data_IF_811003294095
#
_entry.id   IF_811003294095
#
_cell.length_a   1.000
_cell.length_b   1.000
_cell.length_c   1.000
_cell.angle_alpha   90.00
_cell.angle_beta   90.00
_cell.angle_gamma   90.00
#
_symmetry.space_group_name_H-M   'P 1'
#
loop_
_entity.id
_entity.type
_entity.pdbx_description
1 polymer ?
#
# COMPACT_ATOMS: atom_id res chain seq x y z
N UNK A 1 2.46 35.07 70.03
CA UNK A 1 2.01 33.83 70.51
C UNK A 1 0.51 33.25 69.41
N UNK A 2 0.78 33.74 67.89
CA UNK A 2 -0.18 33.52 67.03
C UNK A 2 0.53 33.50 65.41
N UNK A 3 1.68 33.12 65.37
CA UNK A 3 2.39 32.64 63.67
C UNK A 3 2.74 31.85 63.60
N UNK A 4 3.25 30.36 64.29
CA UNK A 4 3.40 28.70 63.79
C UNK A 4 2.66 27.73 63.75
N UNK A 5 1.12 28.06 64.25
CA UNK A 5 0.49 27.41 64.16
C UNK A 5 -0.68 27.27 62.34
N UNK A 6 0.02 28.45 61.83
CA UNK A 6 -1.23 29.09 60.56
C UNK A 6 -0.28 28.16 59.16
N UNK A 7 1.21 27.93 59.16
CA UNK A 7 1.76 27.30 58.58
C UNK A 7 1.55 25.54 58.88
N UNK A 8 1.50 24.78 59.62
CA UNK A 8 1.50 23.61 60.42
C UNK A 8 -0.07 22.89 59.42
N UNK A 9 -0.51 24.06 59.92
CA UNK A 9 -1.76 23.51 59.03
C UNK A 9 -2.05 23.43 57.32
N UNK A 10 -1.40 25.21 56.94
CA UNK A 10 -1.14 24.95 55.08
C UNK A 10 -0.90 23.79 55.03
N UNK A 11 0.69 23.19 55.67
CA UNK A 11 1.26 22.34 54.91
C UNK A 11 0.64 20.57 54.88
N UNK A 12 -0.39 20.12 55.93
CA UNK A 12 -1.17 19.40 55.95
C UNK A 12 -2.38 19.50 55.03
N UNK A 13 -3.57 20.52 54.73
CA UNK A 13 -3.78 20.34 53.82
C UNK A 13 -3.31 20.46 51.98
N UNK A 14 -2.18 20.41 52.01
CA UNK A 14 -1.82 20.61 50.85
C UNK A 14 -1.24 19.36 50.21
N UNK A 15 -0.74 18.28 51.23
CA UNK A 15 -0.47 17.03 51.16
C UNK A 15 -1.18 16.19 51.32
N UNK A 16 -2.79 16.66 52.18
CA UNK A 16 -3.69 15.95 51.90
C UNK A 16 -4.90 15.64 50.19
N UNK A 17 -4.88 17.27 49.85
CA UNK A 17 -5.09 17.74 48.84
C UNK A 17 -3.97 16.45 47.51
N UNK A 18 -2.57 16.66 47.67
CA UNK A 18 -2.12 16.32 46.39
C UNK A 18 -2.38 14.24 46.43
N UNK A 19 -2.53 14.12 47.84
CA UNK A 19 -3.00 12.38 48.13
C UNK A 19 -4.01 12.22 47.31
N UNK A 20 -5.16 12.94 47.61
CA UNK A 20 -6.67 13.08 47.17
C UNK A 20 -6.54 13.16 45.39
N UNK A 21 -5.70 14.15 44.86
CA UNK A 21 -5.34 14.09 43.82
C UNK A 21 -5.08 12.60 43.26
N UNK A 22 -3.48 12.30 43.42
CA UNK A 22 -2.84 11.21 43.08
C UNK A 22 -4.15 10.01 43.05
N UNK A 23 -4.85 9.98 43.89
CA UNK A 23 -5.54 9.13 44.21
C UNK A 23 -7.02 8.90 43.00
N UNK A 24 -7.46 10.08 42.84
CA UNK A 24 -8.60 10.19 41.85
C UNK A 24 -8.13 9.71 40.19
N UNK A 25 -6.40 10.47 40.79
CA UNK A 25 -5.77 10.32 38.68
C UNK A 25 -5.84 8.42 38.71
N UNK A 26 -5.39 7.70 39.51
CA UNK A 26 -4.89 6.05 40.02
C UNK A 26 -6.62 5.30 39.64
N UNK A 27 -7.46 6.08 40.02
CA UNK A 27 -9.15 5.82 39.65
C UNK A 27 -9.56 5.70 37.94
N UNK A 28 -9.16 7.03 38.15
CA UNK A 28 -9.20 7.57 36.56
C UNK A 28 -8.53 6.72 35.47
N UNK A 29 -6.99 6.31 35.89
CA UNK A 29 -6.38 5.29 34.79
C UNK A 29 -6.99 4.33 34.82
N UNK A 30 -7.41 3.16 36.48
CA UNK A 30 -8.25 2.37 36.70
C UNK A 30 -9.50 2.27 35.37
N UNK A 31 -10.61 3.02 36.12
CA UNK A 31 -11.58 2.80 34.91
C UNK A 31 -11.53 2.91 33.22
N UNK A 32 -10.63 4.03 33.13
CA UNK A 32 -10.14 3.93 31.81
C UNK A 32 -10.03 2.37 30.95
N UNK A 33 -8.78 1.79 31.68
CA UNK A 33 -8.23 0.08 31.32
C UNK A 33 -9.14 -0.25 31.35
N UNK A 34 -10.05 -0.37 32.61
CA UNK A 34 -11.13 -1.71 32.60
C UNK A 34 -12.43 -1.48 31.16
N UNK A 35 -12.74 0.16 30.70
CA UNK A 35 -13.60 0.08 29.76
C UNK A 35 -12.95 -0.23 28.27
N UNK A 36 -11.84 -0.12 28.09
CA UNK A 36 -11.42 -0.36 26.89
C UNK A 36 -10.69 -1.90 27.41
N UNK A 37 -10.79 -2.70 28.34
CA UNK A 37 -10.95 -4.15 28.33
C UNK A 37 -11.41 -4.81 28.05
N UNK A 38 -12.72 -4.43 28.32
CA UNK A 38 -14.26 -4.70 28.37
C UNK A 38 -14.60 -4.56 26.59
N UNK A 39 -14.85 -3.20 25.96
CA UNK A 39 -14.64 -3.28 24.54
C UNK A 39 -13.82 -4.21 23.81
N UNK A 40 -12.55 -4.62 24.40
CA UNK A 40 -11.57 -5.55 24.21
C UNK A 40 -12.43 -6.87 23.81
N UNK A 41 -13.09 -7.53 24.91
CA UNK A 41 -13.81 -9.10 25.28
C UNK A 41 -14.86 -8.75 24.29
N UNK A 42 -15.86 -7.46 24.28
CA UNK A 42 -17.16 -7.69 23.80
C UNK A 42 -16.85 -7.64 22.10
N UNK A 43 -15.60 -7.28 21.71
CA UNK A 43 -15.23 -7.19 20.13
C UNK A 43 -14.57 -9.00 19.85
N UNK A 44 -13.92 -9.62 20.86
CA UNK A 44 -13.64 -11.10 20.65
C UNK A 44 -15.04 -12.00 20.92
N UNK A 45 -15.83 -11.37 21.70
CA UNK A 45 -17.08 -11.79 21.27
C UNK A 45 -17.78 -12.14 20.49
N UNK A 46 -17.94 -11.41 19.83
CA UNK A 46 -18.85 -10.76 18.57
C UNK A 46 -17.48 -11.49 17.32
N UNK A 47 -16.39 -11.54 17.45
CA UNK A 47 -15.54 -12.27 16.54
C UNK A 47 -15.69 -13.87 16.63
N UNK A 48 -15.88 -14.69 18.14
CA UNK A 48 -16.25 -15.71 18.34
C UNK A 48 -17.89 -16.20 17.95
N UNK A 49 -18.95 -15.25 18.05
CA UNK A 49 -20.14 -15.61 17.46
C UNK A 49 -20.13 -15.54 16.30
N UNK A 50 -19.42 -14.86 15.09
CA UNK A 50 -19.44 -14.87 13.90
C UNK A 50 -18.94 -16.11 13.23
N UNK A 51 -18.05 -16.81 14.01
CA UNK A 51 -17.23 -18.01 13.82
C UNK A 51 -17.95 -19.27 14.68
N UNK A 52 -19.22 -19.37 14.84
CA UNK A 52 -20.20 -20.30 15.79
C UNK A 52 -21.35 -20.71 14.49
N UNK A 53 -21.73 -19.40 13.17
CA UNK A 53 -22.60 -19.73 12.41
C UNK A 53 -22.40 -19.98 11.13
N UNK A 54 -21.04 -20.19 10.65
CA UNK A 54 -20.58 -20.95 9.61
C UNK A 54 -20.70 -21.87 9.66
N UNK A 55 -22.12 -22.52 8.86
CA UNK A 55 -21.94 -23.80 8.43
C UNK A 55 -21.23 -23.86 7.43
N UNK A 56 -20.52 -24.87 7.02
CA UNK A 56 -19.40 -24.75 5.79
C UNK A 56 -20.25 -25.43 4.79
N UNK A 57 -20.76 -24.44 3.85
CA UNK A 57 -21.05 -24.52 2.66
C UNK A 57 -19.61 -24.76 1.85
N UNK A 58 -19.54 -25.55 1.16
CA UNK A 58 -18.14 -26.16 0.73
C UNK A 58 -18.37 -26.22 -0.69
N UNK A 59 -18.42 -25.28 -1.65
CA UNK A 59 -18.29 -24.63 -2.72
C UNK A 59 -16.86 -23.77 -2.84
N UNK A 60 -16.19 -24.42 -1.85
CA UNK A 60 -14.74 -23.45 -1.98
C UNK A 60 -14.14 -23.35 -3.75
N UNK A 61 -14.35 -22.06 -4.25
CA UNK A 61 -14.23 -21.86 -5.83
C UNK A 61 -12.92 -22.71 -5.66
N UNK A 62 -13.14 -23.89 -6.77
CA UNK A 62 -11.53 -24.47 -7.18
C UNK A 62 -11.23 -23.72 -8.36
N UNK A 63 -9.62 -23.45 -7.01
CA UNK A 63 -8.91 -22.22 -8.21
C UNK A 63 -8.28 -22.84 -9.38
N UNK A 64 -8.86 -22.37 -10.69
CA UNK A 64 -9.12 -22.52 -12.09
C UNK A 64 -7.23 -22.73 -12.60
N UNK A 65 -6.61 -21.80 -12.05
CA UNK A 65 -5.22 -22.30 -12.65
C UNK A 65 -4.30 -21.92 -11.04
N UNK A 66 -3.32 -22.79 -11.46
CA UNK A 66 -2.67 -22.65 -9.94
C UNK A 66 -0.95 -21.60 -10.39
N UNK A 67 -0.64 -20.77 -9.32
CA UNK A 67 0.44 -20.52 -9.63
C UNK A 67 1.15 -19.31 -8.53
N UNK A 68 2.47 -19.28 -9.09
CA UNK A 68 3.16 -18.53 -7.72
C UNK A 68 3.11 -16.97 -8.08
N UNK A 69 3.31 -16.72 -9.12
CA UNK A 69 3.41 -15.20 -9.66
C UNK A 69 1.86 -14.77 -10.50
N UNK A 70 1.44 -13.77 -10.18
CA UNK A 70 0.41 -13.66 -10.52
C UNK A 70 0.49 -11.60 -10.83
N UNK A 71 -0.34 -11.60 -12.05
CA UNK A 71 -0.82 -10.12 -12.53
C UNK A 71 -2.61 -8.91 -12.12
N UNK A 72 -2.49 -8.80 -10.92
CA UNK A 72 -3.74 -8.31 -10.60
C UNK A 72 -4.18 -7.07 -11.63
N UNK A 73 -5.31 -6.43 -12.50
CA UNK A 73 -5.20 -5.09 -13.41
C UNK A 73 -7.21 -5.25 -13.04
N UNK A 74 -7.55 -3.99 -13.31
CA UNK A 74 -8.51 -3.70 -13.18
C UNK A 74 -8.80 -3.20 -14.93
N UNK A 75 -10.19 -3.17 -15.40
CA UNK A 75 -10.71 -2.85 -16.77
C UNK A 75 -11.81 -2.18 -16.49
N UNK A 76 -11.85 -1.18 -17.42
CA UNK A 76 -13.14 -0.63 -18.14
C UNK A 76 -13.10 -0.32 -19.42
N UNK A 77 -12.13 -1.15 -20.20
CA UNK A 77 -11.77 -0.62 -21.55
C UNK A 77 -11.73 -1.91 -22.47
N UNK A 78 -11.38 -2.19 -23.63
CA UNK A 78 -11.44 -3.70 -24.61
C UNK A 78 -9.92 -3.98 -23.89
N UNK A 79 -9.81 -5.12 -24.21
CA UNK A 79 -8.07 -5.34 -23.97
C UNK A 79 -6.78 -4.40 -24.71
N UNK A 80 -6.74 -3.92 -23.75
CA UNK A 80 -5.80 -3.11 -24.55
C UNK A 80 -3.91 -3.99 -24.62
N UNK A 81 -2.85 -2.66 -25.26
CA UNK A 81 -1.91 -3.50 -25.80
C UNK A 81 -0.79 -3.96 -24.04
N UNK A 82 -1.18 -3.31 -22.74
CA UNK A 82 -0.17 -3.45 -21.49
C UNK A 82 -1.43 -5.28 -21.49
N UNK A 83 -2.48 -5.24 -21.73
CA UNK A 83 -2.87 -6.97 -21.24
C UNK A 83 -2.76 -7.82 -22.27
N UNK A 84 -2.25 -7.01 -23.45
CA UNK A 84 -1.56 -8.21 -24.56
C UNK A 84 -0.44 -8.39 -24.21
N UNK A 85 0.55 -7.61 -23.79
CA UNK A 85 2.04 -7.92 -23.18
C UNK A 85 2.25 -8.34 -21.91
N UNK A 86 0.92 -8.70 -21.38
CA UNK A 86 1.33 -9.52 -19.52
C UNK A 86 0.73 -10.83 -20.05
N UNK A 87 0.04 -11.03 -20.83
CA UNK A 87 -0.06 -12.14 -21.91
C UNK A 87 1.11 -12.40 -22.50
N UNK A 88 2.24 -12.05 -23.14
CA UNK A 88 3.31 -12.56 -23.68
C UNK A 88 4.47 -11.94 -23.12
N UNK A 89 4.59 -12.15 -21.65
CA UNK A 89 5.91 -12.08 -20.86
C UNK A 89 7.27 -13.30 -21.31
N UNK A 90 8.22 -13.21 -20.90
CA UNK A 90 9.12 -14.22 -21.03
C UNK A 90 8.76 -15.08 -19.59
N UNK A 91 8.55 -14.81 -18.47
CA UNK A 91 8.07 -15.55 -17.62
C UNK A 91 6.91 -15.66 -17.71
N UNK A 92 6.30 -16.92 -17.13
CA UNK A 92 5.11 -17.37 -17.20
C UNK A 92 4.20 -16.42 -15.58
N UNK A 93 3.44 -15.54 -16.05
CA UNK A 93 2.85 -14.90 -15.19
C UNK A 93 1.13 -15.09 -15.66
N UNK A 94 -0.04 -15.56 -14.28
CA UNK A 94 -0.58 -15.57 -14.41
C UNK A 94 -1.68 -14.34 -14.45
N UNK A 95 -2.43 -13.58 -14.75
CA UNK A 95 -3.11 -12.63 -14.87
C UNK A 95 -4.63 -12.54 -14.80
N UNK A 96 -5.01 -11.75 -13.56
CA UNK A 96 -6.81 -11.25 -13.61
C UNK A 96 -6.62 -10.18 -14.07
N UNK A 97 -8.29 -10.67 -14.35
CA UNK A 97 -8.65 -8.54 -14.97
C UNK A 97 -10.30 -8.31 -14.25
N UNK A 98 -10.12 -7.50 -13.57
CA UNK A 98 -11.29 -7.22 -13.02
C UNK A 98 -12.59 -6.57 -13.83
N UNK A 99 -13.63 -6.86 -14.53
CA UNK A 99 -14.02 -5.84 -15.05
C UNK A 99 -15.15 -4.75 -13.82
N UNK A 100 -15.68 -3.99 -14.68
CA UNK A 100 -16.27 -3.21 -14.10
C UNK A 100 -17.18 -2.95 -14.68
N UNK A 101 -18.62 -2.40 -14.58
CA UNK A 101 -19.87 -1.36 -15.37
C UNK A 101 -19.19 -1.03 -16.66
N UNK A 102 -18.38 -0.74 -17.14
CA UNK A 102 -18.26 -0.21 -18.10
C UNK A 102 -17.45 -0.76 -19.17
N UNK A 103 -16.76 -1.96 -18.80
CA UNK A 103 -16.33 -2.79 -19.37
C UNK A 103 -16.87 -3.52 -20.38
N UNK A 104 -16.88 -3.55 -21.47
CA UNK A 104 -17.58 -4.64 -22.48
C UNK A 104 -17.76 -5.39 -22.60
N UNK A 105 -19.02 -5.90 -22.42
CA UNK A 105 -19.45 -7.78 -22.19
C UNK A 105 -18.98 -8.60 -23.37
N UNK A 106 -18.17 -8.45 -24.38
CA UNK A 106 -18.11 -9.12 -25.26
C UNK A 106 -16.34 -9.16 -25.74
N UNK A 107 -15.58 -8.31 -23.96
CA UNK A 107 -14.08 -7.99 -24.17
C UNK A 107 -13.71 -9.65 -24.50
N UNK A 108 -13.92 -10.71 -23.70
CA UNK A 108 -13.08 -12.10 -24.25
C UNK A 108 -13.56 -12.66 -25.40
N UNK A 109 -13.99 -11.91 -26.53
CA UNK A 109 -14.25 -12.14 -27.82
C UNK A 109 -12.62 -11.42 -28.70
N UNK A 110 -12.24 -10.65 -27.82
CA UNK A 110 -11.08 -9.39 -28.69
C UNK A 110 -9.84 -9.90 -27.67
N UNK A 111 -9.89 -10.73 -26.93
CA UNK A 111 -8.15 -11.22 -26.50
C UNK A 111 -7.52 -12.23 -27.41
N UNK A 112 -6.24 -12.59 -27.23
CA UNK A 112 -5.51 -13.59 -27.94
C UNK A 112 -6.28 -15.10 -27.61
N UNK A 113 -5.94 -16.03 -28.67
CA UNK A 113 -6.29 -17.13 -28.34
C UNK A 113 -5.70 -18.16 -27.49
N UNK A 114 -4.18 -17.67 -26.96
CA UNK A 114 -3.89 -18.22 -26.05
C UNK A 114 -4.08 -17.77 -24.09
N UNK A 115 -5.35 -17.86 -23.63
CA UNK A 115 -5.77 -17.65 -22.83
C UNK A 115 -5.53 -18.62 -21.33
N UNK A 116 -4.65 -19.26 -21.41
CA UNK A 116 -4.70 -20.69 -20.42
C UNK A 116 -4.42 -19.56 -18.69
N UNK A 117 -3.64 -18.71 -19.02
CA UNK A 117 -2.85 -18.01 -18.16
C UNK A 117 -3.96 -16.72 -17.61
N UNK A 118 -5.04 -16.41 -18.07
CA UNK A 118 -5.68 -15.59 -17.85
C UNK A 118 -6.95 -15.91 -17.42
N UNK A 119 -7.52 -14.89 -16.22
CA UNK A 119 -9.25 -15.41 -15.33
C UNK A 119 -9.14 -13.52 -15.72
N UNK A 120 -10.38 -14.03 -16.64
CA UNK A 120 -11.35 -12.65 -16.80
C UNK A 120 -12.77 -12.62 -15.89
N UNK A 121 -12.39 -11.88 -14.93
CA UNK A 121 -13.58 -11.66 -13.86
C UNK A 121 -14.96 -10.47 -14.36
N UNK A 122 -15.77 -11.17 -14.85
CA UNK A 122 -17.05 -10.33 -15.29
C UNK A 122 -17.94 -9.98 -14.11
N UNK A 123 -18.65 -9.41 -14.03
CA UNK A 123 -19.68 -8.71 -12.64
C UNK A 123 -20.20 -9.77 -12.51
N UNK A 124 -21.01 -10.59 -13.22
CA UNK A 124 -21.35 -11.96 -12.94
C UNK A 124 -20.54 -12.90 -12.38
N UNK A 125 -19.28 -13.57 -12.81
CA UNK A 125 -18.54 -13.82 -12.20
C UNK A 125 -18.18 -13.35 -10.77
N UNK A 126 -18.04 -12.12 -10.52
CA UNK A 126 -17.50 -11.73 -9.37
C UNK A 126 -18.88 -12.26 -8.62
N UNK A 127 -19.89 -11.50 -8.65
CA UNK A 127 -20.91 -11.98 -7.93
C UNK A 127 -21.29 -13.47 -7.14
N UNK A 128 -20.67 -14.47 -8.04
CA UNK A 128 -20.44 -15.44 -7.86
C UNK A 128 -19.46 -16.32 -7.02
N UNK A 129 -18.59 -15.32 -6.94
CA UNK A 129 -17.73 -15.64 -5.83
C UNK A 129 -18.03 -16.05 -4.30
N UNK A 130 -17.35 -16.67 -3.43
CA UNK A 130 -17.93 -16.39 -1.96
C UNK A 130 -16.82 -15.42 -1.18
N UNK A 131 -16.83 -14.07 -1.58
CA UNK A 131 -15.12 -13.52 -0.52
C UNK A 131 -16.57 -12.61 -0.35
N UNK A 132 -16.01 -12.64 1.19
CA UNK A 132 -16.84 -11.79 1.96
C UNK A 132 -17.10 -10.11 1.64
N UNK A 133 -15.89 -9.70 1.52
CA UNK A 133 -15.41 -8.31 0.86
C UNK A 133 -16.57 -7.80 -0.36
N UNK A 134 -17.20 -8.69 -1.05
CA UNK A 134 -17.91 -8.26 -2.25
C UNK A 134 -19.21 -7.21 -1.94
N UNK A 135 -19.86 -7.94 -1.04
CA UNK A 135 -20.59 -6.92 0.01
C UNK A 135 -19.92 -5.55 0.40
N UNK A 136 -19.30 -5.21 0.20
CA UNK A 136 -18.35 -3.86 0.38
C UNK A 136 -18.14 -3.36 -0.74
N UNK A 137 -17.40 -3.71 -1.72
CA UNK A 137 -16.97 -3.30 -3.02
C UNK A 137 -17.66 -2.52 -3.67
N UNK A 138 -17.59 -1.01 -3.88
CA UNK A 138 -18.69 -0.28 -4.70
C UNK A 138 -18.14 -0.85 -6.25
N UNK A 139 -19.04 -0.85 -7.46
CA UNK A 139 -18.26 -0.76 -8.70
C UNK A 139 -18.11 0.53 -9.03
N UNK A 140 -17.12 1.17 -10.45
CA UNK A 140 -16.77 2.31 -10.93
C UNK A 140 -15.29 2.31 -9.31
N UNK A 141 -14.81 1.64 -8.80
CA UNK A 141 -13.77 1.87 -7.78
C UNK A 141 -12.66 1.00 -8.41
N UNK A 142 -11.55 1.30 -8.07
CA UNK A 142 -10.34 0.62 -7.84
C UNK A 142 -9.86 -0.10 -6.69
N UNK A 143 -10.72 -0.55 -5.82
CA UNK A 143 -10.70 -1.11 -5.10
C UNK A 143 -11.29 -2.59 -4.92
N UNK A 144 -11.34 -2.94 -6.38
CA UNK A 144 -12.06 -4.02 -7.02
C UNK A 144 -10.99 -4.70 -7.14
N UNK A 145 -9.70 -4.33 -7.29
CA UNK A 145 -8.64 -5.35 -7.17
C UNK A 145 -8.30 -5.86 -6.07
N UNK A 146 -8.80 -5.44 -4.61
CA UNK A 146 -9.12 -6.16 -3.56
C UNK A 146 -9.63 -8.42 -3.94
N UNK A 147 -10.34 -8.16 -5.05
CA UNK A 147 -11.04 -9.14 -5.30
C UNK A 147 -10.14 -10.53 -6.31
N UNK A 148 -9.33 -9.39 -7.02
CA UNK A 148 -7.96 -10.59 -7.65
C UNK A 148 -7.39 -10.36 -6.43
N UNK A 149 -6.48 -9.85 -5.61
CA UNK A 149 -5.82 -10.26 -4.88
C UNK A 149 -6.47 -11.42 -3.97
N UNK A 150 -7.62 -11.59 -3.20
CA UNK A 150 -7.77 -12.58 -2.58
C UNK A 150 -8.08 -13.50 -3.44
N UNK A 151 -8.23 -13.87 -4.98
CA UNK A 151 -8.14 -14.48 -5.83
C UNK A 151 -7.01 -15.22 -5.86
N UNK A 152 -5.61 -14.36 -6.64
CA UNK A 152 -4.43 -14.86 -6.58
C UNK A 152 -3.73 -15.46 -5.59
N UNK A 153 -4.18 -14.76 -4.39
CA UNK A 153 -3.73 -15.92 -2.67
C UNK A 153 -4.62 -17.21 -2.81
N UNK A 154 -5.55 -17.27 -2.93
CA UNK A 154 -6.39 -18.60 -3.06
C UNK A 154 -5.46 -19.57 -4.07
N UNK A 155 -4.99 -18.94 -4.89
CA UNK A 155 -4.68 -19.99 -6.27
C UNK A 155 -3.15 -20.05 -5.85
N UNK A 156 -2.13 -20.06 -4.64
CA UNK A 156 -1.48 -20.20 -4.54
C UNK A 156 -0.01 -18.76 -4.98
N UNK A 157 -0.41 -17.90 -5.39
CA UNK A 157 0.58 -16.87 -5.29
C UNK A 157 1.43 -16.21 -4.23
N UNK A 158 2.91 -16.08 -4.24
CA UNK A 158 3.73 -15.69 -3.73
C UNK A 158 4.45 -14.80 -3.69
N UNK A 159 4.32 -13.76 -5.36
CA UNK A 159 4.30 -12.75 -5.90
C UNK A 159 2.67 -11.90 -6.33
N UNK A 160 2.83 -11.07 -6.39
CA UNK A 160 1.45 -10.04 -6.82
C UNK A 160 2.12 -9.19 -7.27
N UNK A 161 1.53 -8.77 -8.76
CA UNK A 161 2.01 -7.21 -10.00
C UNK A 161 0.32 -6.76 -9.95
N UNK A 162 1.09 -5.47 -9.24
CA UNK A 162 -0.17 -4.33 -9.26
C UNK A 162 0.06 -3.76 -10.75
N UNK A 163 -0.87 -3.69 -11.48
CA UNK A 163 -1.38 -2.41 -12.69
C UNK A 163 -2.23 -2.38 -13.03
N UNK A 164 -2.01 -1.13 -13.83
CA UNK A 164 -3.12 -0.77 -14.53
C UNK A 164 -2.93 -1.54 -16.15
N UNK A 165 -4.39 -1.57 -17.21
CA UNK A 165 -4.19 -1.78 -18.27
C UNK A 165 -3.90 -1.09 -19.47
N UNK A 166 -3.55 0.53 -18.94
CA UNK A 166 -2.44 1.39 -19.60
C UNK A 166 -1.16 1.09 -19.00
N UNK A 167 -0.46 0.66 -18.07
CA UNK A 167 0.41 0.98 -17.54
C UNK A 167 1.74 -0.49 -18.67
N UNK A 168 1.95 0.31 -20.32
CA UNK A 168 2.56 -0.69 -21.15
C UNK A 168 4.02 -1.09 -20.66
N UNK A 169 4.06 -2.12 -20.36
CA UNK A 169 5.52 -2.43 -19.75
C UNK A 169 6.77 -2.32 -21.15
N UNK A 170 7.75 -1.62 -20.88
CA UNK A 170 9.01 -0.91 -21.83
C UNK A 170 10.09 -2.51 -22.17
N UNK A 171 9.78 -3.19 -21.20
CA UNK A 171 10.54 -4.80 -21.48
C UNK A 171 10.16 -5.79 -21.69
N UNK A 172 10.46 -7.07 -21.78
CA UNK A 172 9.41 -8.13 -22.53
C UNK A 172 8.98 -8.59 -21.10
N UNK A 173 9.54 -8.37 -20.05
CA UNK A 173 9.10 -9.07 -18.37
C UNK A 173 8.59 -8.01 -17.38
N UNK A 174 8.46 -8.51 -16.32
CA UNK A 174 8.13 -7.53 -14.85
C UNK A 174 9.61 -7.87 -14.53
N UNK A 175 10.21 -6.38 -14.49
CA UNK A 175 11.52 -6.58 -13.64
C UNK A 175 11.19 -6.73 -12.13
N UNK A 176 12.01 -7.27 -11.78
CA UNK A 176 11.58 -8.42 -10.20
C UNK A 176 13.40 -8.69 -9.05
N UNK A 177 12.83 -7.81 -8.41
CA UNK A 177 14.35 -7.44 -7.54
C UNK A 177 14.13 -8.95 -6.50
N UNK A 178 15.32 -9.75 -6.09
CA UNK A 178 15.07 -10.36 -5.34
C UNK A 178 14.65 -10.15 -3.97
N UNK A 179 13.80 -11.38 -3.02
CA UNK A 179 13.03 -10.68 -1.86
C UNK A 179 14.13 -10.17 -1.09
N UNK A 180 15.73 -10.73 -0.89
CA UNK A 180 16.71 -10.59 0.28
C UNK A 180 17.70 -10.11 -0.96
N UNK A 181 17.86 -8.57 -0.90
CA UNK A 181 18.73 -7.99 -1.58
C UNK A 181 20.44 -7.53 -0.82
N UNK A 182 21.27 -7.58 -1.17
CA UNK A 182 22.61 -7.37 -0.97
C UNK A 182 23.24 -6.38 -1.06
N UNK A 183 23.94 -5.31 -0.18
CA UNK A 183 24.37 -3.94 -1.04
C UNK A 183 24.51 -3.24 -1.75
N UNK A 184 25.05 -4.68 -2.46
CA UNK A 184 25.69 -4.17 -4.24
C UNK A 184 24.39 -4.54 -4.93
N UNK A 185 23.55 -4.47 -4.80
CA UNK A 185 22.38 -4.69 -5.76
C UNK A 185 21.42 -3.57 -5.29
N UNK A 186 21.81 -2.86 -3.87
CA UNK A 186 20.93 -1.45 -3.77
C UNK A 186 21.64 -0.65 -3.18
N UNK A 187 22.71 -0.11 -3.58
CA UNK A 187 23.56 0.47 -2.72
C UNK A 187 23.33 1.74 -2.17
N UNK A 188 21.50 2.30 -2.04
CA UNK A 188 21.31 3.56 -1.60
C UNK A 188 19.96 3.28 -0.75
N UNK A 189 20.00 4.23 0.65
CA UNK A 189 18.92 4.11 1.49
C UNK A 189 18.45 5.23 0.95
N UNK A 190 17.21 5.90 1.46
CA UNK A 190 16.63 6.77 1.46
C UNK A 190 16.36 7.16 2.47
N UNK A 191 16.50 8.40 3.34
CA UNK A 191 15.99 8.21 4.88
C UNK A 191 15.67 10.09 4.68
N UNK A 192 14.70 10.18 6.29
CA UNK A 192 13.92 10.85 6.41
C UNK A 192 14.86 12.45 6.93
N UNK A 193 14.76 13.68 6.92
CA UNK A 193 15.76 14.80 8.22
C UNK A 193 14.81 14.92 9.09
N UNK A 194 15.08 16.10 10.03
CA UNK A 194 14.69 16.26 10.93
C UNK A 194 13.49 17.37 11.00
N UNK A 195 13.19 17.79 10.08
CA UNK A 195 12.03 18.62 9.87
C UNK A 195 10.72 17.61 9.37
N UNK A 196 11.04 16.89 8.47
CA UNK A 196 10.12 16.02 7.78
C UNK A 196 10.25 14.58 7.92
N UNK A 197 9.43 13.79 8.39
CA UNK A 197 9.24 11.91 8.31
C UNK A 197 9.05 11.96 6.51
N UNK A 198 8.97 12.60 5.69
CA UNK A 198 8.62 12.04 4.24
C UNK A 198 10.00 13.04 3.64
N UNK A 199 9.73 12.21 2.30
CA UNK A 199 10.70 12.25 1.45
C UNK A 199 10.07 12.21 -0.28
N UNK A 200 10.47 13.25 -0.91
CA UNK A 200 10.62 12.90 -2.41
C UNK A 200 10.88 12.04 -2.80
N UNK A 201 11.10 10.89 -3.13
CA UNK A 201 11.31 9.90 -3.79
C UNK A 201 11.75 10.34 -5.70
N UNK A 202 10.68 11.03 -5.61
CA UNK A 202 10.98 11.12 -7.38
C UNK A 202 11.84 12.25 -7.84
N UNK A 203 12.57 13.03 -6.54
CA UNK A 203 14.10 13.89 -6.58
C UNK A 203 15.38 12.99 -6.92
N UNK A 204 15.23 11.84 -6.10
CA UNK A 204 16.42 10.50 -6.55
C UNK A 204 16.36 10.35 -7.85
N UNK A 205 14.96 10.54 -8.63
CA UNK A 205 15.37 9.55 -9.79
C UNK A 205 15.22 11.15 -10.84
N UNK A 206 15.83 12.10 -10.38
CA UNK A 206 16.14 13.44 -11.62
C UNK A 206 15.04 14.39 -11.24
N UNK A 207 14.06 14.07 -10.58
CA UNK A 207 12.65 15.17 -10.66
C UNK A 207 12.43 15.70 -9.79
N UNK A 208 13.18 16.58 -8.93
CA UNK A 208 12.82 16.68 -7.51
C UNK A 208 11.69 17.81 -7.46
N UNK A 209 11.36 18.69 -8.52
CA UNK A 209 10.04 19.59 -8.62
C UNK A 209 8.95 18.67 -8.60
N UNK A 210 8.47 17.66 -8.68
CA UNK A 210 7.83 16.91 -8.88
C UNK A 210 7.43 16.02 -7.60
N UNK A 211 6.21 15.68 -7.28
CA UNK A 211 6.39 14.29 -6.35
C UNK A 211 5.26 13.35 -6.19
N UNK A 212 4.90 12.21 -5.93
CA UNK A 212 4.27 11.30 -5.80
C UNK A 212 2.85 11.66 -5.37
N UNK A 213 2.02 11.26 -6.24
CA UNK A 213 0.41 11.60 -5.30
C UNK A 213 0.43 11.13 -4.23
N UNK A 214 -0.40 11.84 -3.37
CA UNK A 214 -0.60 11.34 -2.01
C UNK A 214 0.76 12.36 -0.80
N UNK A 215 1.27 12.65 -1.47
CA UNK A 215 2.49 13.68 -0.74
C UNK A 215 1.95 14.93 -0.21
N UNK A 216 2.14 14.90 1.41
CA UNK A 216 1.53 16.04 1.84
C UNK A 216 2.64 17.47 1.62
N UNK A 217 1.30 18.35 1.36
CA UNK A 217 1.43 19.52 0.44
C UNK A 217 2.25 20.09 1.67
N UNK A 218 1.71 20.10 2.81
CA UNK A 218 2.99 21.00 3.87
C UNK A 218 4.08 20.72 4.09
N UNK A 219 4.48 19.36 3.66
CA UNK A 219 6.04 18.58 3.92
C UNK A 219 6.70 19.03 2.70
N UNK A 220 6.25 20.05 1.44
CA UNK A 220 6.83 20.06 0.37
C UNK A 220 8.27 21.26 1.21
N UNK A 221 7.55 21.76 1.20
CA UNK A 221 9.05 23.33 1.99
C UNK A 221 9.94 22.22 2.80
N UNK A 222 9.62 21.90 3.73
CA UNK A 222 10.13 20.69 4.55
C UNK A 222 11.43 20.16 3.95
N UNK A 223 10.90 19.46 2.85
CA UNK A 223 11.88 18.36 1.88
C UNK A 223 12.71 19.26 0.97
N UNK A 224 12.14 20.49 0.39
CA UNK A 224 12.93 20.97 -0.86
C UNK A 224 13.90 21.88 0.28
N UNK A 225 14.20 22.28 1.11
CA UNK A 225 14.92 23.04 2.35
C UNK A 225 16.07 22.41 2.58
N UNK A 226 15.86 20.73 3.03
CA UNK A 226 16.52 19.91 3.52
C UNK A 226 17.38 19.04 2.82
N UNK A 227 17.73 19.41 1.53
CA UNK A 227 18.25 18.62 0.59
C UNK A 227 17.40 17.35 0.12
N UNK A 228 16.97 17.71 -1.23
CA UNK A 228 16.10 16.45 -2.13
C UNK A 228 16.45 15.28 -2.41
N UNK A 229 18.11 15.02 -2.17
CA UNK A 229 18.52 13.81 -2.13
C UNK A 229 19.16 12.98 -1.11
N UNK A 230 17.92 13.21 0.29
CA UNK A 230 18.64 12.49 1.52
C UNK A 230 18.27 10.63 1.27
N UNK A 231 19.46 10.55 0.43
CA UNK A 231 19.91 9.16 0.50
C UNK A 231 21.80 9.05 0.66
N UNK A 232 21.63 7.85 1.31
CA UNK A 232 23.10 7.12 1.80
C UNK A 232 23.09 6.10 0.93
N UNK A 233 24.80 5.65 1.30
CA UNK A 233 25.28 4.30 0.68
C UNK A 233 24.52 3.25 1.67
N UNK A 234 24.21 2.09 1.07
CA UNK A 234 23.56 0.48 1.78
C UNK A 234 24.74 0.12 2.69
N UNK A 235 24.65 0.15 3.95
CA UNK A 235 25.92 -0.67 5.08
C UNK A 235 24.93 -1.50 5.81
N UNK A 236 23.55 -1.67 5.41
CA UNK A 236 22.73 -3.22 6.02
C UNK A 236 23.55 -4.71 5.30
N UNK A 237 23.52 -5.67 5.69
CA UNK A 237 24.48 -7.01 5.40
C UNK A 237 23.39 -7.37 4.59
N UNK A 238 21.84 -7.21 4.43
CA UNK A 238 20.85 -7.46 3.64
C UNK A 238 19.50 -6.72 3.88
N UNK A 239 18.84 -6.61 2.76
CA UNK A 239 17.32 -5.62 2.09
C UNK A 239 16.39 -6.91 2.42
N UNK A 240 15.46 -6.66 2.88
CA UNK A 240 14.35 -7.35 2.34
C UNK A 240 13.03 -6.41 1.95
N UNK A 241 13.56 -6.79 -0.07
CA UNK A 241 12.52 -5.75 -0.77
C UNK A 241 11.23 -6.42 -0.74
N UNK A 242 9.78 -6.68 0.47
CA UNK A 242 9.07 -7.15 0.16
C UNK A 242 7.81 -6.52 -0.85
N UNK A 243 8.14 -5.32 -0.76
CA UNK A 243 7.20 -3.94 -1.53
C UNK A 243 8.44 -3.30 -2.62
N UNK A 244 7.90 -3.76 -3.66
CA UNK A 244 8.42 -2.45 -4.92
C UNK A 244 7.57 -1.82 -5.90
N UNK A 245 8.25 -0.64 -5.89
CA UNK A 245 7.74 0.68 -6.45
C UNK A 245 8.48 0.60 -8.04
N UNK A 246 7.59 0.43 -9.30
CA UNK A 246 8.92 1.42 -10.23
C UNK A 246 7.86 2.21 -10.92
N UNK A 247 8.91 3.15 -11.44
CA UNK A 247 8.49 4.33 -11.46
C UNK A 247 7.73 4.29 -12.90
N UNK A 248 7.18 5.45 -13.52
CA UNK A 248 6.29 5.37 -14.89
C UNK A 248 6.44 6.46 -15.77
N UNK A 249 7.07 6.58 -16.39
CA UNK A 249 7.47 7.54 -17.58
C UNK A 249 6.16 8.24 -18.10
N UNK A 250 6.69 9.13 -18.93
CA UNK A 250 5.39 10.39 -19.15
C UNK A 250 4.52 11.14 -18.46
N UNK A 251 3.40 10.22 -17.90
CA UNK A 251 2.75 10.40 -16.80
C UNK A 251 2.42 9.67 -15.35
N UNK A 252 3.38 10.14 -14.68
CA UNK A 252 3.70 9.72 -13.13
C UNK A 252 2.72 9.57 -12.84
N UNK A 253 2.09 9.13 -11.64
CA UNK A 253 1.11 9.81 -10.42
C UNK A 253 1.71 10.65 -9.64
N UNK A 254 1.14 11.80 -9.79
CA UNK A 254 1.05 13.55 -9.12
C UNK A 254 -0.04 13.58 -8.84
N UNK A 255 -0.11 14.55 -8.00
CA UNK A 255 -1.76 15.24 -7.61
C UNK A 255 -1.97 15.91 -9.16
N UNK A 256 -3.49 16.31 -8.24
CA UNK A 256 -3.85 17.73 -8.86
C UNK A 256 -3.49 18.75 -9.29
N UNK A 257 -2.74 18.97 -7.60
CA UNK A 257 -2.00 20.54 -7.78
C UNK A 257 -0.76 20.65 -8.73
N UNK A 258 -0.13 19.58 -8.93
CA UNK A 258 1.12 19.62 -9.85
C UNK A 258 0.34 19.41 -11.46
N UNK A 259 -0.72 18.86 -11.36
CA UNK A 259 -1.19 18.33 -12.95
C UNK A 259 -1.94 20.07 -13.72
N UNK A 260 -2.38 20.87 -12.60
CA UNK A 260 -2.94 22.15 -12.79
C UNK A 260 -1.84 23.31 -12.99
N UNK A 261 -0.63 23.14 -12.39
CA UNK A 261 -0.04 24.03 -12.54
C UNK A 261 1.33 23.92 -13.43
N UNK A 262 1.00 22.58 -14.02
CA UNK A 262 2.13 22.52 -15.08
C UNK A 262 1.66 21.28 -16.06
N UNK A 263 0.33 21.62 -16.86
CA UNK A 263 -0.29 21.36 -17.98
C UNK A 263 0.84 20.88 -19.01
N UNK A 264 1.81 21.20 -19.23
CA UNK A 264 2.33 21.49 -20.45
C UNK A 264 3.68 20.66 -19.97
N UNK A 265 4.18 19.59 -18.79
CA UNK A 265 4.46 18.74 -18.26
C UNK A 265 4.17 17.54 -18.69
N UNK A 266 2.63 17.20 -18.47
CA UNK A 266 2.21 16.23 -18.48
C UNK A 266 2.28 15.63 -19.85
N UNK A 267 2.40 14.03 -19.61
CA UNK A 267 2.98 13.33 -20.66
C UNK A 267 4.59 13.15 -21.18
N UNK A 268 5.28 14.05 -20.93
CA UNK A 268 6.63 14.42 -21.02
C UNK A 268 7.71 13.95 -19.56
N UNK A 269 7.16 13.76 -18.44
CA UNK A 269 8.48 13.49 -17.75
C UNK A 269 9.00 12.16 -18.11
N UNK A 270 10.37 11.98 -17.88
CA UNK A 270 11.04 10.90 -17.60
C UNK A 270 12.22 10.65 -16.68
N UNK A 271 11.80 9.64 -15.98
CA UNK A 271 12.92 9.52 -14.85
C UNK A 271 14.04 9.12 -15.33
N UNK A 272 15.10 9.30 -14.20
CA UNK A 272 16.94 9.16 -14.47
C UNK A 272 16.75 7.28 -14.63
N UNK A 273 16.83 6.61 -15.72
CA UNK A 273 17.51 5.06 -16.10
C UNK A 273 18.55 5.03 -15.49
N UNK A 274 19.68 5.95 -15.32
CA UNK A 274 20.87 5.32 -14.66
C UNK A 274 20.72 5.08 -13.06
N UNK A 275 19.61 5.59 -12.26
CA UNK A 275 19.79 5.70 -10.74
C UNK A 275 19.38 4.19 -10.51
N UNK A 276 20.16 3.56 -9.86
CA UNK A 276 19.94 2.19 -9.17
C UNK A 276 18.36 2.44 -8.34
N UNK A 277 17.94 1.36 -7.46
CA UNK A 277 16.85 1.16 -6.91
C UNK A 277 17.45 1.54 -5.27
N UNK A 278 16.53 2.17 -4.88
CA UNK A 278 16.66 2.79 -3.11
C UNK A 278 15.78 2.76 -2.33
N UNK A 279 16.31 1.73 -1.44
CA UNK A 279 14.91 1.42 -0.06
C UNK A 279 14.70 2.42 0.36
N UNK A 280 13.37 2.83 1.10
CA UNK A 280 13.04 3.67 2.20
C UNK A 280 13.34 2.88 3.58
N UNK A 281 14.28 4.02 4.67
CA UNK A 281 14.33 3.61 5.66
C UNK A 281 13.18 3.26 6.71
N UNK A 282 13.35 2.73 7.48
CA UNK A 282 12.56 2.71 8.79
C UNK A 282 12.20 4.29 9.28
N UNK A 283 10.60 4.58 9.90
CA UNK A 283 10.53 5.39 10.33
C UNK A 283 10.46 7.17 9.34
N UNK A 284 10.94 6.64 7.78
CA UNK A 284 10.54 7.65 6.49
C UNK A 284 9.54 6.85 5.77
N UNK A 285 8.80 7.86 5.58
CA UNK A 285 7.53 7.90 4.03
C UNK A 285 7.77 8.69 2.42
N UNK A 286 7.51 7.83 2.15
CA UNK A 286 7.29 8.08 0.65
C UNK A 286 5.92 7.53 -0.18
N UNK A 287 4.90 8.05 -0.34
CA UNK A 287 3.97 7.80 -1.06
C UNK A 287 3.70 6.62 -2.23
N UNK A 288 3.51 5.31 -2.25
CA UNK A 288 3.45 4.11 -3.70
C UNK A 288 1.70 4.18 -3.89
N UNK A 289 1.74 3.63 -4.85
CA UNK A 289 0.53 3.25 -5.17
C UNK A 289 0.44 1.61 -5.83
N UNK A 290 -0.65 1.81 -6.61
CA UNK A 290 -0.76 -0.15 -6.93
C UNK A 290 -0.74 0.16 -8.69
N UNK A 291 -0.01 0.66 -9.40
CA UNK A 291 -0.07 0.91 -10.72
C UNK A 291 1.14 0.49 -11.27
N UNK A 292 2.46 0.18 -10.37
CA UNK A 292 3.77 -0.75 -11.11
C UNK A 292 3.89 -0.75 -9.54
N UNK A 293 3.75 -1.92 -9.02
CA UNK A 293 3.74 -2.32 -7.72
C UNK A 293 4.29 -3.85 -7.76
N UNK A 294 5.15 -4.67 -7.16
CA UNK A 294 5.15 -5.81 -6.68
C UNK A 294 5.13 -5.92 -5.48
N UNK A 295 4.36 -7.09 -5.03
CA UNK A 295 4.29 -7.59 -3.30
C UNK A 295 4.74 -8.41 -3.12
N UNK A 296 5.55 -8.98 -2.40
CA UNK A 296 5.89 -10.75 -2.19
C UNK A 296 5.11 -10.82 -1.00
N UNK A 297 5.23 -12.48 -0.58
CA UNK A 297 3.90 -12.74 0.44
C UNK A 297 3.64 -12.46 1.63
N UNK A 298 5.23 -12.31 2.14
CA UNK A 298 4.95 -11.57 3.28
C UNK A 298 4.49 -10.28 3.29
N UNK A 299 4.43 -9.56 2.71
CA UNK A 299 3.87 -8.09 2.70
C UNK A 299 2.16 -8.64 2.13
N UNK A 300 2.04 -9.35 2.05
CA UNK A 300 0.26 -9.82 1.12
C UNK A 300 -0.99 -9.00 2.09
N UNK A 301 -0.95 -9.17 3.58
CA UNK A 301 -1.79 -8.22 3.94
C UNK A 301 -1.51 -6.92 3.52
N UNK A 302 -0.80 -6.29 2.83
CA UNK A 302 -0.73 -4.73 2.81
C UNK A 302 -1.42 -4.39 1.34
N UNK A 303 -1.66 -5.61 1.05
CA UNK A 303 -2.58 -5.10 -0.51
C UNK A 303 -3.77 -4.45 -0.44
N UNK A 304 -4.67 -5.34 0.77
CA UNK A 304 -5.63 -4.43 1.27
C UNK A 304 -6.11 -2.74 0.74
N UNK A 305 -6.79 -2.81 -0.39
CA UNK A 305 -6.91 -1.46 -0.59
C UNK A 305 -8.34 -1.05 0.04
N UNK A 306 -8.47 0.15 1.20
CA UNK A 306 -9.59 0.77 1.65
C UNK A 306 -10.83 0.92 0.73
N UNK A 307 -11.93 0.21 0.90
CA UNK A 307 -13.26 0.47 0.30
C UNK A 307 -14.33 1.26 0.28
N UNK A 308 -13.81 2.34 1.51
CA UNK A 308 -14.59 3.37 2.13
C UNK A 308 -14.35 5.11 1.66
N UNK A 309 -13.00 4.86 1.33
CA UNK A 309 -12.25 6.39 0.59
C UNK A 309 -12.78 6.56 -0.72
N UNK A 310 -12.48 7.63 -1.61
CA UNK A 310 -12.55 7.67 -2.76
C UNK A 310 -11.45 7.07 -3.77
N UNK A 311 -11.62 6.68 -4.91
CA UNK A 311 -10.62 5.77 -5.89
C UNK A 311 -9.44 6.56 -5.88
N UNK A 312 -9.25 8.26 -5.37
CA UNK A 312 -8.00 8.36 -5.69
C UNK A 312 -7.49 8.64 -4.22
N UNK A 313 -7.38 8.25 -3.40
CA UNK A 313 -7.57 7.95 -1.74
C UNK A 313 -7.49 6.62 -1.44
N UNK A 314 -7.78 6.07 -1.80
CA UNK A 314 -7.15 4.43 -1.34
C UNK A 314 -5.98 3.76 -1.19
N UNK A 315 -5.29 4.24 -2.64
CA UNK A 315 -3.69 3.71 -2.27
C UNK A 315 -2.98 4.35 -1.68
N UNK A 316 -3.36 5.27 -1.41
CA UNK A 316 -2.71 6.70 -0.69
C UNK A 316 -2.47 6.27 0.53
N UNK A 317 -3.49 6.09 1.31
CA UNK A 317 -3.81 5.69 2.62
C UNK A 317 -3.79 4.16 3.05
N UNK A 318 -3.47 3.37 2.11
CA UNK A 318 -2.98 1.84 2.21
C UNK A 318 -1.77 2.05 2.44
N UNK A 319 -0.94 2.84 1.60
CA UNK A 319 0.73 3.10 1.41
C UNK A 319 1.13 3.44 2.54
N UNK A 320 0.21 4.50 3.13
CA UNK A 320 1.30 4.89 4.98
C UNK A 320 1.09 3.96 5.75
N UNK A 321 -0.07 2.89 5.75
CA UNK A 321 -0.37 2.39 6.83
C UNK A 321 0.83 1.05 6.61
N UNK A 322 0.74 0.78 5.43
CA UNK A 322 1.44 -0.52 5.08
C UNK A 322 2.93 -0.38 5.35
N UNK A 323 3.44 1.08 4.92
CA UNK A 323 4.75 1.04 5.31
C UNK A 323 5.07 1.28 6.83
N UNK A 324 4.21 1.79 7.51
CA UNK A 324 4.29 1.79 9.09
C UNK A 324 4.82 0.37 9.26
N UNK A 325 3.63 -0.53 9.30
CA UNK A 325 3.99 -2.16 9.67
C UNK A 325 4.71 -3.09 9.00
N UNK A 326 5.24 -2.63 7.75
CA UNK A 326 6.51 -3.30 7.11
C UNK A 326 7.29 -3.19 7.59
N UNK A 327 8.26 -2.11 8.82
CA UNK A 327 9.03 -1.74 9.52
C UNK A 327 9.75 -3.11 10.54
N UNK A 328 7.70 -3.42 11.19
CA UNK A 328 7.60 -4.37 12.22
C UNK A 328 7.72 -5.74 11.77
N UNK A 329 8.00 -6.03 10.38
CA UNK A 329 8.56 -7.19 9.96
C UNK A 329 9.77 -7.22 9.53
N UNK A 330 10.30 -6.11 9.41
CA UNK A 330 12.05 -6.26 9.00
C UNK A 330 11.68 -6.07 7.61
N UNK A 331 10.62 -5.43 6.92
CA UNK A 331 10.44 -5.16 5.34
C UNK A 331 10.72 -3.85 4.74
N UNK A 332 10.76 -4.02 3.67
CA UNK A 332 10.86 -2.44 3.37
C UNK A 332 10.51 -2.23 1.87
N UNK A 333 10.21 -0.84 1.72
CA UNK A 333 9.68 -0.47 0.48
C UNK A 333 10.83 -0.09 -0.31
N UNK A 334 11.20 -0.50 -2.02
CA UNK A 334 12.03 -0.27 -2.70
C UNK A 334 11.33 0.55 -3.73
N UNK A 335 12.01 1.31 -4.52
CA UNK A 335 11.77 2.32 -5.54
C UNK A 335 12.95 2.04 -6.55
N UNK A 336 12.33 1.53 -7.74
CA UNK A 336 13.28 1.25 -9.09
C UNK A 336 12.70 2.82 -9.80
N UNK A 337 13.85 2.51 -11.04
CA UNK A 337 13.61 3.24 -12.17
C UNK A 337 12.06 2.71 -12.89
N UNK A 338 11.92 3.81 -14.24
CA UNK A 338 10.33 3.33 -14.82
C UNK A 338 10.68 2.12 -15.63
N UNK A 339 9.85 1.50 -15.68
CA UNK A 339 9.90 0.60 -16.62
C UNK A 339 8.25 -0.12 -17.02
N UNK A 340 7.19 1.00 -16.90
CA UNK A 340 6.16 1.65 -17.81
C UNK A 340 5.94 2.76 -18.48
#
# INVERSE_FOLDING_TARGET
MNTYESIYDRTKDIQNRRFSWLTFVIFLLFTITLFFCNDIKKSIRTLYQINQHSQPITNSLICPIRGDKWIVVTTINYPTSSIHKFLNLTTNWNLIVIADKKTPNDWPTHISKNTSRLFFLSIQQQNSLDFRILRYLPYGSYARKNLGYLLAIQCGAQIIFESDDDNLLETNDIYLLPKILQPEQLPWIAFHRQRSPFINIYGSFGHPNIWPRGFPIDEIKNVTEDGWHSVRQNHQNTTHAYIQQYLADLDPDVDAIYRLAHPLSIGRIKFDRDQPPIAIEPFTYSPYNTQNTVTYYEAFWGLYLPVTTTFRVCDIWRGFWVQRLLWDIGGQLIFGTSTV
#
